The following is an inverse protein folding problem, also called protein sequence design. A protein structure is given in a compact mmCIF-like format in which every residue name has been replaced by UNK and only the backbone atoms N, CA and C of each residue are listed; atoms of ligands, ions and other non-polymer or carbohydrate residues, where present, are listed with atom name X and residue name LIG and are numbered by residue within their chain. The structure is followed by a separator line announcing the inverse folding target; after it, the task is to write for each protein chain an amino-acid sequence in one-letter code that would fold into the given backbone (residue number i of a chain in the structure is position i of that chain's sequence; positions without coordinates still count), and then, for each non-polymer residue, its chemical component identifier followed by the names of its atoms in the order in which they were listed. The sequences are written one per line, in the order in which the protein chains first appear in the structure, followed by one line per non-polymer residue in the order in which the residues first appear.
data_IF_975610080073
#
_entry.id   IF_975610080073
#
_cell.length_a   1.000
_cell.length_b   1.000
_cell.length_c   1.000
_cell.angle_alpha   90.00
_cell.angle_beta   90.00
_cell.angle_gamma   90.00
#
_symmetry.space_group_name_H-M   'P 1'
#
loop_
_entity.id
_entity.type
_entity.pdbx_description
1 polymer ?
#
# COMPACT_ATOMS: atom_id res chain seq x y z
N UNK A 1 -5.96 0.17 19.24
CA UNK A 1 -6.60 -0.02 17.45
C UNK A 1 -6.74 -0.99 17.08
N UNK A 2 -8.26 -1.92 16.74
CA UNK A 2 -7.88 -2.86 15.77
C UNK A 2 -8.49 -2.22 14.65
N UNK A 3 -7.69 -2.07 14.05
CA UNK A 3 -7.94 -1.32 12.41
C UNK A 3 -8.09 -2.24 11.12
N UNK A 4 -9.20 -2.82 10.64
CA UNK A 4 -9.02 -3.77 9.62
C UNK A 4 -8.95 -2.95 8.20
N UNK A 5 -8.95 -3.46 7.56
CA UNK A 5 -8.04 -3.07 5.87
C UNK A 5 -7.67 -2.05 5.79
N UNK A 6 -5.92 -1.88 6.39
CA UNK A 6 -5.18 -1.25 6.35
C UNK A 6 -4.75 -1.39 5.24
N UNK A 7 -3.81 -0.19 3.95
CA UNK A 7 -3.26 -0.85 2.90
C UNK A 7 -1.69 0.83 3.18
N UNK A 8 -1.37 0.64 2.02
CA UNK A 8 -0.11 1.18 1.49
C UNK A 8 -0.35 1.03 -0.08
N UNK A 9 -0.01 2.37 -0.20
CA UNK A 9 -0.08 2.88 -1.78
C UNK A 9 1.70 3.43 -2.29
N UNK A 10 2.67 2.81 -2.98
CA UNK A 10 3.92 3.24 -3.12
C UNK A 10 3.25 4.00 -4.63
N UNK A 11 3.74 4.78 -5.02
CA UNK A 11 3.45 5.71 -6.30
C UNK A 11 4.75 5.28 -7.12
N UNK A 12 4.47 4.89 -8.24
CA UNK A 12 5.17 5.11 -9.46
C UNK A 12 6.19 6.02 -9.49
N UNK A 13 7.91 5.91 -9.68
CA UNK A 13 8.68 6.83 -9.67
C UNK A 13 8.15 7.95 -10.92
N UNK A 14 8.12 7.33 -12.27
CA UNK A 14 7.41 7.94 -13.62
C UNK A 14 6.54 7.52 -13.90
N UNK A 15 4.98 8.23 -13.75
CA UNK A 15 3.91 8.27 -13.95
C UNK A 15 3.49 7.39 -15.32
N UNK A 16 4.75 7.99 -16.60
CA UNK A 16 4.36 7.62 -17.87
C UNK A 16 4.73 5.99 -17.75
N UNK A 17 5.38 5.36 -16.97
CA UNK A 17 5.71 4.11 -17.31
C UNK A 17 4.88 3.16 -17.06
N UNK A 18 3.49 3.86 -16.65
CA UNK A 18 2.53 2.91 -15.89
C UNK A 18 1.49 2.51 -17.43
N UNK A 19 1.48 1.19 -17.89
CA UNK A 19 0.64 0.45 -19.10
C UNK A 19 -0.15 -0.45 -18.03
N UNK A 20 -1.42 0.04 -17.95
CA UNK A 20 -2.23 -0.80 -17.03
C UNK A 20 -2.60 -2.45 -17.69
N UNK A 21 -3.25 -2.33 -18.87
CA UNK A 21 -2.75 -3.51 -20.07
C UNK A 21 -1.46 -4.41 -19.67
N UNK A 22 -0.19 -4.39 -19.20
CA UNK A 22 0.89 -4.90 -19.80
C UNK A 22 0.79 -5.53 -17.83
N UNK A 23 0.00 -5.73 -16.92
CA UNK A 23 0.33 -5.77 -15.62
C UNK A 23 -0.82 -7.06 -15.79
N UNK A 24 -2.08 -7.45 -16.71
CA UNK A 24 -2.78 -8.58 -16.82
C UNK A 24 -1.84 -9.65 -16.65
N UNK A 25 -1.06 -10.05 -17.94
CA UNK A 25 -0.53 -11.45 -18.13
C UNK A 25 0.04 -11.47 -17.05
N UNK A 26 1.05 -10.75 -16.26
CA UNK A 26 2.31 -10.54 -15.17
C UNK A 26 1.80 -11.03 -14.20
N UNK A 27 0.56 -10.85 -13.84
CA UNK A 27 -0.46 -11.30 -12.29
C UNK A 27 -1.20 -12.55 -12.68
N UNK A 28 -1.62 -12.91 -13.98
CA UNK A 28 -1.63 -14.03 -14.21
C UNK A 28 -0.37 -15.33 -14.26
N UNK A 29 0.89 -14.90 -14.34
CA UNK A 29 1.76 -15.48 -14.20
C UNK A 29 1.67 -15.61 -12.87
N UNK A 30 2.05 -14.69 -12.06
CA UNK A 30 2.20 -14.90 -10.63
C UNK A 30 0.95 -15.51 -9.44
N UNK A 31 -0.61 -15.91 -10.20
CA UNK A 31 -0.92 -16.71 -10.09
C UNK A 31 -0.58 -18.25 -10.62
N UNK A 32 -0.35 -18.29 -11.77
CA UNK A 32 0.49 -19.47 -11.67
C UNK A 32 1.40 -19.86 -11.02
N UNK A 33 2.29 -19.16 -10.51
CA UNK A 33 3.49 -19.66 -9.84
C UNK A 33 3.34 -19.40 -8.66
N UNK A 34 2.20 -18.66 -7.95
CA UNK A 34 1.89 -18.92 -6.36
C UNK A 34 2.96 -18.07 -5.69
N UNK A 35 3.86 -17.02 -6.09
CA UNK A 35 4.72 -16.74 -5.53
C UNK A 35 5.23 -15.30 -4.99
N UNK A 36 3.85 -15.40 -4.40
CA UNK A 36 4.19 -13.53 -3.66
C UNK A 36 3.28 -14.37 -2.22
N UNK A 37 4.59 -14.52 -0.88
CA UNK A 37 4.77 -15.20 0.08
C UNK A 37 3.15 -14.68 1.17
N UNK A 38 3.10 -15.83 1.43
CA UNK A 38 1.25 -15.82 2.58
C UNK A 38 0.28 -15.23 1.94
N UNK A 39 0.28 -15.75 0.87
CA UNK A 39 -1.06 -14.98 0.14
C UNK A 39 -1.16 -16.42 -1.20
N UNK A 40 -2.55 -16.35 -1.13
CA UNK A 40 -3.34 -17.34 -2.05
C UNK A 40 -3.51 -16.88 -3.04
N UNK A 41 -3.11 -16.65 -3.85
CA UNK A 41 -3.50 -16.00 -5.49
C UNK A 41 -4.52 -16.17 -6.05
N UNK A 42 -5.36 -15.57 -6.42
CA UNK A 42 -7.10 -16.35 -6.92
C UNK A 42 -7.03 -15.58 -8.30
N UNK A 43 -7.62 -14.48 -8.60
CA UNK A 43 -8.23 -13.81 -10.01
C UNK A 43 -7.52 -12.65 -10.50
N UNK A 44 -7.62 -12.29 -11.09
CA UNK A 44 -7.39 -10.96 -11.87
C UNK A 44 -8.47 -10.20 -12.23
N UNK A 45 -8.84 -8.89 -12.22
CA UNK A 45 -9.83 -8.14 -12.29
C UNK A 45 -9.48 -6.65 -12.75
N UNK A 46 -9.82 -6.48 -14.11
CA UNK A 46 -9.79 -5.61 -15.11
C UNK A 46 -10.95 -4.52 -14.90
N UNK A 47 -9.83 -3.75 -13.84
CA UNK A 47 -11.16 -1.84 -14.37
C UNK A 47 -10.49 -0.52 -14.56
N UNK A 48 -9.43 -0.94 -15.96
CA UNK A 48 -9.22 0.24 -16.79
C UNK A 48 -9.93 1.04 -17.27
N UNK A 49 -11.16 0.50 -17.43
CA UNK A 49 -12.54 1.34 -18.02
C UNK A 49 -13.04 2.26 -17.00
N UNK A 50 -13.00 1.75 -15.88
CA UNK A 50 -13.72 2.97 -15.10
C UNK A 50 -13.06 4.25 -14.52
N UNK A 51 -13.71 4.88 -14.53
CA UNK A 51 -12.97 6.17 -13.94
C UNK A 51 -12.63 6.37 -12.36
N UNK A 52 -11.24 6.31 -12.12
CA UNK A 52 -10.89 6.30 -10.91
C UNK A 52 -11.03 4.82 -10.32
N UNK A 53 -11.10 3.76 -11.42
CA UNK A 53 -10.72 2.45 -10.53
C UNK A 53 -9.85 2.01 -9.85
N UNK A 54 -9.88 0.90 -9.57
CA UNK A 54 -8.58 0.30 -8.98
C UNK A 54 -7.71 0.09 -9.96
N UNK A 55 -7.81 0.01 -11.61
CA UNK A 55 -7.13 -0.20 -12.38
C UNK A 55 -7.15 -1.70 -12.65
N UNK A 56 -5.91 -2.39 -12.28
CA UNK A 56 -6.08 -3.73 -12.48
C UNK A 56 -5.70 -4.44 -10.83
N UNK A 57 -6.31 -5.03 -11.03
CA UNK A 57 -6.55 -5.96 -9.26
C UNK A 57 -5.99 -7.30 -9.55
N UNK A 58 -5.28 -7.69 -8.28
CA UNK A 58 -4.93 -9.01 -8.37
C UNK A 58 -5.32 -9.24 -6.96
N UNK A 59 -6.53 -10.38 -6.75
CA UNK A 59 -7.22 -11.01 -5.95
C UNK A 59 -6.33 -11.79 -5.10
N UNK A 60 -6.42 -11.78 -4.04
CA UNK A 60 -5.82 -12.96 -3.10
C UNK A 60 -6.86 -13.37 -1.69
N UNK A 61 -6.71 -14.22 -1.01
CA UNK A 61 -7.27 -15.07 -0.18
C UNK A 61 -7.21 -13.91 0.80
N UNK A 62 -6.06 -13.48 1.25
CA UNK A 62 -5.58 -12.32 3.05
C UNK A 62 -5.86 -10.85 2.25
N UNK A 63 -5.17 -10.34 1.16
CA UNK A 63 -5.48 -9.28 1.05
C UNK A 63 -5.20 -8.93 -0.81
N UNK A 64 -5.17 -7.62 -1.18
CA UNK A 64 -5.62 -7.45 -2.61
C UNK A 64 -4.70 -6.68 -3.23
N UNK A 65 -3.85 -6.87 -4.35
CA UNK A 65 -2.98 -6.27 -4.85
C UNK A 65 -3.58 -5.03 -6.29
N UNK A 66 -3.47 -3.93 -6.22
CA UNK A 66 -3.83 -3.10 -7.48
C UNK A 66 -2.89 -1.98 -7.90
N UNK A 67 -3.36 -2.12 -9.48
CA UNK A 67 -1.89 -1.29 -9.78
C UNK A 67 -3.44 0.37 -10.08
N UNK A 68 -3.45 1.28 -9.05
CA UNK A 68 -4.48 2.19 -9.11
C UNK A 68 -4.00 3.81 -10.14
N UNK A 69 -5.07 4.05 -10.19
CA UNK A 69 -4.36 5.09 -11.32
C UNK A 69 -5.23 6.70 -10.83
N UNK A 70 -5.92 6.57 -9.59
CA UNK A 70 -6.83 7.31 -8.41
C UNK A 70 -5.59 8.74 -8.41
N UNK A 71 -6.50 9.58 -8.06
CA UNK A 71 -5.93 11.04 -8.36
C UNK A 71 -4.63 11.41 -8.69
N UNK A 72 -4.72 10.95 -9.98
CA UNK A 72 -3.36 11.11 -11.05
C UNK A 72 -2.39 10.54 -11.02
N UNK A 73 -1.73 9.81 -9.63
CA UNK A 73 -0.64 9.58 -9.40
C UNK A 73 -0.83 7.62 -9.49
N UNK A 74 -0.53 7.31 -10.16
CA UNK A 74 -0.24 5.97 -10.26
C UNK A 74 0.33 5.05 -9.52
N UNK A 75 0.01 4.03 -8.80
CA UNK A 75 0.87 3.38 -7.97
C UNK A 75 0.18 2.17 -7.54
N UNK A 76 1.34 1.20 -6.79
CA UNK A 76 0.74 0.31 -5.75
C UNK A 76 0.10 -0.32 -5.17
N UNK A 77 -1.45 0.06 -4.92
CA UNK A 77 -1.89 -0.47 -3.12
C UNK A 77 -1.72 -1.97 -3.31
N UNK A 78 -1.56 -2.26 -1.66
CA UNK A 78 -2.18 -3.27 -0.92
C UNK A 78 -2.62 -3.33 0.04
N UNK A 79 -4.18 -3.75 -0.02
CA UNK A 79 -4.62 -3.97 1.59
C UNK A 79 -4.92 -5.16 1.84
N UNK A 80 -4.59 -5.50 2.86
CA UNK A 80 -5.03 -6.37 3.80
C UNK A 80 -6.49 -6.74 3.93
N UNK A 81 -7.40 -8.03 3.72
CA UNK A 81 -8.43 -8.08 4.19
C UNK A 81 -8.49 -8.99 5.58
N UNK A 82 -8.25 -9.97 5.85
CA UNK A 82 -8.08 -11.33 6.46
C UNK A 82 -7.88 -10.43 7.94
N UNK A 83 -8.94 -10.47 9.07
CA UNK A 83 -8.22 -9.70 10.31
C UNK A 83 -7.24 -10.67 11.03
N UNK A 84 -7.00 -10.27 11.76
CA UNK A 84 -5.32 -10.44 12.07
C UNK A 84 -5.41 -10.91 13.78
N UNK A 85 -4.77 -11.59 14.65
CA UNK A 85 -4.26 -11.68 16.33
C UNK A 85 -3.27 -10.94 16.24
N UNK A 86 -2.39 -10.61 15.15
CA UNK A 86 -0.86 -9.80 15.35
C UNK A 86 -1.18 -8.45 16.16
N UNK A 87 -0.47 -7.74 16.51
CA UNK A 87 0.00 -6.56 17.21
C UNK A 87 -0.18 -5.25 16.16
N UNK A 88 -0.63 -4.11 16.63
CA UNK A 88 -0.78 -3.53 15.73
C UNK A 88 0.45 -2.97 14.60
N UNK A 89 1.96 -3.23 15.20
CA UNK A 89 3.62 -3.07 14.53
C UNK A 89 3.40 -4.13 13.58
N UNK A 90 3.24 -5.59 14.24
CA UNK A 90 2.98 -6.62 13.48
C UNK A 90 2.33 -6.88 12.28
N UNK A 91 1.28 -6.15 12.45
CA UNK A 91 0.43 -6.03 11.52
C UNK A 91 0.60 -5.06 10.36
N UNK A 92 1.14 -3.80 10.50
CA UNK A 92 1.60 -3.17 9.47
C UNK A 92 2.60 -3.32 8.94
N UNK A 93 4.05 -3.79 10.25
CA UNK A 93 4.73 -4.55 9.26
C UNK A 93 5.15 -5.36 8.26
N UNK A 94 3.54 -6.69 8.39
CA UNK A 94 3.16 -7.57 7.47
C UNK A 94 2.86 -6.68 6.37
N UNK A 95 2.13 -6.01 6.39
CA UNK A 95 1.06 -5.28 5.18
C UNK A 95 2.76 -4.43 3.99
N UNK A 96 3.57 -3.75 5.15
CA UNK A 96 4.67 -3.01 4.04
C UNK A 96 5.60 -4.22 3.70
N UNK A 97 5.80 -5.67 4.40
CA UNK A 97 6.63 -6.22 3.54
C UNK A 97 5.77 -7.30 2.30
N UNK A 98 4.71 -7.12 2.38
CA UNK A 98 3.84 -7.56 1.40
C UNK A 98 3.73 -6.92 -0.01
N UNK A 99 3.23 -5.41 0.72
CA UNK A 99 3.75 -4.69 -0.81
C UNK A 99 4.86 -4.35 -1.07
N UNK A 100 6.02 -4.33 -0.67
CA UNK A 100 7.87 -4.23 -0.77
C UNK A 100 7.83 -5.68 -1.80
N UNK A 101 7.06 -6.61 -1.60
CA UNK A 101 7.92 -7.94 -2.25
C UNK A 101 7.12 -7.77 -3.36
N UNK A 102 5.98 -7.22 -3.69
CA UNK A 102 5.11 -7.11 -5.05
C UNK A 102 5.47 -5.48 -5.71
N UNK A 103 6.15 -5.33 -4.65
CA UNK A 103 6.68 -3.62 -5.78
C UNK A 103 8.33 -4.59 -6.34
N UNK A 104 9.22 -4.90 -5.71
CA UNK A 104 10.21 -5.60 -6.52
C UNK A 104 10.05 -6.59 -7.52
N UNK A 105 8.97 -7.23 -7.83
CA UNK A 105 8.66 -8.27 -8.24
C UNK A 105 7.91 -7.42 -9.59
N UNK A 106 7.06 -6.06 -9.69
CA UNK A 106 7.25 -5.18 -10.14
C UNK A 106 7.98 -4.81 -11.33
N UNK A 107 9.09 -4.21 -10.40
CA UNK A 107 10.18 -3.74 -10.98
C UNK A 107 11.40 -4.61 -11.74
N UNK A 108 10.95 -5.92 -11.23
CA UNK A 108 11.69 -6.94 -12.36
C UNK A 108 10.42 -7.30 -13.60
N UNK A 109 9.46 -7.71 -13.75
CA UNK A 109 8.60 -8.43 -15.01
C UNK A 109 8.01 -6.67 -15.52
N UNK A 110 7.52 -5.57 -15.03
CA UNK A 110 6.96 -4.63 -15.64
C UNK A 110 7.74 -3.19 -15.82
N UNK A 111 9.39 -3.61 -15.27
CA UNK A 111 10.07 -2.48 -15.35
C UNK A 111 9.62 -1.10 -14.66
N UNK A 112 8.73 -1.13 -14.12
CA UNK A 112 8.12 0.16 -12.82
C UNK A 112 8.86 0.10 -11.94
N UNK A 113 9.37 1.69 -11.62
CA UNK A 113 9.99 1.31 -10.07
C UNK A 113 9.02 2.43 -9.61
N UNK A 114 9.09 2.14 -7.89
CA UNK A 114 8.09 2.66 -7.20
C UNK A 114 9.20 3.66 -6.13
N UNK A 115 8.41 4.77 -5.79
CA UNK A 115 9.15 5.79 -5.05
C UNK A 115 9.24 4.83 -3.48
N UNK A 116 10.17 4.53 -2.57
CA UNK A 116 10.28 4.18 -1.18
C UNK A 116 10.38 5.67 -0.04
N UNK A 117 10.72 7.03 -1.10
CA UNK A 117 11.10 7.86 0.35
C UNK A 117 9.56 8.73 0.29
N UNK A 118 8.22 8.66 -0.11
CA UNK A 118 6.74 9.06 -0.25
C UNK A 118 6.40 8.22 -0.89
N UNK A 119 5.66 8.10 0.26
CA UNK A 119 4.19 6.75 0.08
C UNK A 119 3.05 7.12 1.33
N UNK A 120 1.85 6.65 0.67
CA UNK A 120 0.77 6.80 1.60
C UNK A 120 -0.04 5.60 2.54
N UNK A 121 -0.51 5.69 3.70
CA UNK A 121 -0.83 4.49 4.30
C UNK A 121 -2.39 5.09 4.46
N UNK A 122 -3.29 4.09 4.08
CA UNK A 122 -4.78 4.11 3.70
C UNK A 122 -5.23 3.30 5.06
N UNK A 123 -6.29 3.70 6.00
CA UNK A 123 -7.44 3.43 7.01
C UNK A 123 -8.73 3.11 5.62
N UNK A 124 -8.74 2.28 5.36
CA UNK A 124 -10.25 2.19 4.58
C UNK A 124 -11.53 1.21 5.15
N UNK A 125 -11.40 2.07 6.38
CA UNK A 125 -12.55 1.29 7.95
C UNK A 125 -12.78 2.63 8.69
N UNK A 126 -13.68 3.35 7.94
CA UNK A 126 -14.34 4.32 8.90
C UNK A 126 -14.70 4.49 9.95
N UNK A 127 -15.15 3.22 10.12
CA UNK A 127 -16.17 3.33 11.60
C UNK A 127 -14.95 2.68 12.42
N UNK A 128 -13.69 2.26 12.50
CA UNK A 128 -13.23 1.66 13.27
C UNK A 128 -11.61 2.73 13.07
N UNK A 129 -11.89 3.37 12.65
CA UNK A 129 -10.59 4.35 12.03
C UNK A 129 -10.93 5.72 11.40
N UNK A 130 -11.93 6.43 12.00
CA UNK A 130 -12.02 7.84 11.46
C UNK A 130 -10.85 8.51 10.87
N UNK A 131 -11.44 9.46 10.32
CA UNK A 131 -10.31 10.48 9.49
C UNK A 131 -10.26 11.88 10.86
N UNK A 132 -9.54 11.29 11.76
CA UNK A 132 -9.95 12.85 13.24
C UNK A 132 -8.47 12.42 13.70
N UNK A 133 -7.89 13.47 14.45
CA UNK A 133 -6.26 13.66 15.25
C UNK A 133 -6.62 12.52 16.19
N UNK A 134 -7.64 11.89 16.66
CA UNK A 134 -7.56 10.99 18.17
C UNK A 134 -6.89 9.45 17.31
N UNK A 135 -7.14 9.01 16.29
CA UNK A 135 -7.25 7.88 15.50
C UNK A 135 -6.07 7.89 14.81
N UNK A 136 -5.19 9.41 14.16
CA UNK A 136 -4.32 9.44 13.56
C UNK A 136 -3.24 9.56 14.91
N UNK A 137 -3.37 10.13 15.92
CA UNK A 137 -2.19 10.08 16.95
C UNK A 137 -2.19 8.67 17.70
N UNK A 138 -3.21 7.53 17.66
CA UNK A 138 -3.04 6.20 18.08
C UNK A 138 -2.16 5.67 16.99
N UNK A 139 -2.44 5.76 15.94
CA UNK A 139 -1.70 5.30 14.44
C UNK A 139 -0.20 5.51 14.71
N UNK A 140 0.21 7.18 14.78
CA UNK A 140 1.89 7.30 14.45
C UNK A 140 2.66 6.13 14.85
N UNK A 141 2.66 5.91 16.93
CA UNK A 141 3.51 5.20 17.39
C UNK A 141 3.78 3.55 16.82
N UNK A 142 2.57 3.13 15.99
CA UNK A 142 2.82 1.67 15.64
C UNK A 142 3.89 2.17 14.12
N UNK A 143 2.84 2.95 13.56
CA UNK A 143 3.18 2.93 12.21
C UNK A 143 4.85 3.24 12.27
N UNK A 144 5.53 4.38 12.82
CA UNK A 144 6.46 4.67 13.05
C UNK A 144 8.01 3.57 13.50
N UNK A 145 7.22 2.48 14.46
CA UNK A 145 7.83 1.64 15.05
C UNK A 145 7.59 0.70 13.63
N UNK A 146 7.02 0.23 12.87
CA UNK A 146 6.68 -0.55 11.48
C UNK A 146 8.19 -0.13 10.60
N UNK A 147 7.95 1.38 10.12
CA UNK A 147 8.70 1.73 9.14
C UNK A 147 9.69 2.11 9.46
N UNK A 148 10.40 1.94 10.63
CA UNK A 148 11.70 1.74 11.48
C UNK A 148 12.28 0.09 11.20
N UNK A 149 11.70 -0.85 11.47
CA UNK A 149 11.91 -2.25 10.68
C UNK A 149 11.99 -2.28 9.19
N UNK A 150 10.95 -1.70 8.75
CA UNK A 150 10.98 -2.49 7.30
C UNK A 150 11.90 -1.93 6.58
N UNK A 151 12.57 -0.50 7.04
CA UNK A 151 13.28 0.07 6.08
C UNK A 151 14.00 0.88 6.97
N UNK A 152 15.08 -0.13 7.83
CA UNK A 152 16.61 -0.55 8.36
C UNK A 152 16.61 1.10 9.20
N UNK A 153 15.90 0.94 10.08
CA UNK A 153 15.97 2.57 11.03
C UNK A 153 15.70 3.90 10.44
N UNK A 154 15.24 3.59 9.02
CA UNK A 154 14.60 5.26 8.15
C UNK A 154 13.66 5.70 9.48
N UNK A 155 13.77 7.17 9.57
CA UNK A 155 12.62 7.91 9.99
C UNK A 155 11.79 8.79 8.65
N UNK A 156 10.31 8.64 9.09
CA UNK A 156 9.33 9.17 8.20
C UNK A 156 8.69 10.81 8.89
N UNK A 157 8.43 11.28 8.30
CA UNK A 157 7.56 12.29 9.00
C UNK A 157 6.11 12.03 8.32
N UNK A 158 5.08 12.18 9.46
CA UNK A 158 4.16 11.81 9.07
C UNK A 158 2.51 12.75 9.39
N UNK A 159 2.09 12.96 8.25
CA UNK A 159 1.07 13.49 8.07
C UNK A 159 -0.29 13.39 7.68
N UNK A 160 -1.19 13.71 8.06
CA UNK A 160 -2.78 13.61 7.24
C UNK A 160 -2.85 14.29 6.46
N UNK A 161 -2.84 13.64 5.16
CA UNK A 161 -3.62 13.84 3.70
C UNK A 161 -4.60 15.39 3.82
N UNK A 162 -5.61 14.98 4.54
CA UNK A 162 -6.71 15.43 4.52
C UNK A 162 -7.25 15.62 6.25
N UNK A 163 -8.08 16.61 6.59
CA UNK A 163 -9.10 16.95 7.40
C UNK A 163 -9.75 16.73 7.48
N UNK A 164 -10.58 16.68 6.38
CA UNK A 164 -12.34 16.35 6.21
C UNK A 164 -12.28 14.90 6.71
N UNK A 165 -13.68 14.77 7.99
CA UNK A 165 -13.92 13.53 8.39
C UNK A 165 -14.65 13.27 7.48
N UNK A 166 -15.11 13.07 6.73
CA UNK A 166 -16.09 12.36 5.20
C UNK A 166 -14.71 11.78 4.95
N UNK A 167 -13.77 11.73 4.26
CA UNK A 167 -12.79 11.15 3.85
C UNK A 167 -12.13 10.36 4.91
N UNK A 168 -11.28 9.14 3.83
CA UNK A 168 -10.73 8.11 4.70
C UNK A 168 -9.61 8.60 5.35
N UNK A 169 -8.81 8.29 6.96
CA UNK A 169 -7.99 8.17 7.20
C UNK A 169 -6.60 8.15 5.92
N UNK A 170 -5.98 9.04 5.77
CA UNK A 170 -4.62 8.43 4.64
C UNK A 170 -3.93 9.08 5.27
N UNK A 171 -2.60 8.68 5.40
CA UNK A 171 -1.63 9.32 5.91
C UNK A 171 -0.31 9.35 5.39
N UNK A 172 0.26 10.22 4.97
CA UNK A 172 1.45 10.89 4.27
C UNK A 172 2.64 10.33 4.89
N UNK A 173 3.35 9.47 4.28
CA UNK A 173 4.97 8.86 5.21
C UNK A 173 5.84 9.57 4.12
N UNK A 174 6.58 10.48 4.44
CA UNK A 174 8.09 10.75 3.67
C UNK A 174 9.24 10.89 4.49
N UNK A 175 10.11 10.21 3.68
CA UNK A 175 11.44 9.59 4.50
C UNK A 175 11.87 11.17 4.93
N UNK A 176 12.62 11.19 6.20
CA UNK A 176 13.71 12.30 6.58
C UNK A 176 15.12 12.17 6.46
N UNK A 177 15.23 12.94 5.25
CA UNK A 177 16.76 13.34 4.76
C UNK A 177 17.52 13.68 5.86
N UNK A 178 18.68 12.77 6.33
CA UNK A 178 19.60 13.23 7.37
C UNK A 178 20.29 14.00 6.60
N UNK A 179 20.78 15.33 7.11
CA UNK A 179 21.91 16.17 6.40
C UNK A 179 23.14 15.59 7.42
N UNK A 180 23.38 14.31 6.55
CA UNK A 180 25.21 14.79 7.02
C UNK A 180 25.58 15.86 6.91
N UNK A 181 26.10 16.44 7.95
CA UNK A 181 26.68 17.87 8.44
C UNK A 181 28.68 17.35 7.72
#
# INVERSE_FOLDING_TARGET
MQVHRLGVKFFAADPSSVRLDAFIPIFHGWIQKQNLTGHLLIDVHDYSHTHQGPGILLVAHEGNFSIDMGDGRPGLIYYRKTPTALSPIEHLTAIFRSALQASRFLERDARVRFNMDEFIVIANDRLHAPNNDQTFAELQPPLSAALKQVFEGAEFHLTRTSLDDKERLTVSCMRVVSQRS
#
